data_IF_228623421591
#
_entry.id   IF_228623421591
#
_cell.length_a   1.000
_cell.length_b   1.000
_cell.length_c   1.000
_cell.angle_alpha   90.00
_cell.angle_beta   90.00
_cell.angle_gamma   90.00
#
_symmetry.space_group_name_H-M   'P 1'
#
loop_
_entity.id
_entity.type
_entity.pdbx_description
1 polymer ?
#
# COMPACT_ATOMS: atom_id res chain seq x y z
N UNK A 1 -45.57 -21.18 -47.99
CA UNK A 1 -46.27 -19.83 -48.14
C UNK A 1 -45.60 -19.02 -47.41
N UNK A 2 -45.23 -18.12 -48.64
CA UNK A 2 -43.73 -17.26 -48.54
C UNK A 2 -44.96 -15.71 -47.63
N UNK A 3 -44.18 -15.47 -46.80
CA UNK A 3 -44.88 -13.97 -46.34
C UNK A 3 -43.66 -13.34 -45.80
N UNK A 4 -43.00 -12.41 -47.07
CA UNK A 4 -42.12 -11.55 -46.76
C UNK A 4 -43.05 -10.28 -45.84
N UNK A 5 -42.28 -8.88 -45.46
CA UNK A 5 -42.05 -8.12 -44.91
C UNK A 5 -40.99 -7.29 -45.04
N UNK A 6 -41.11 -6.60 -46.32
CA UNK A 6 -40.09 -5.42 -46.50
C UNK A 6 -40.94 -3.85 -46.99
N UNK A 7 -41.09 -2.88 -45.60
CA UNK A 7 -40.96 -1.59 -45.79
C UNK A 7 -39.78 -0.71 -45.53
N UNK A 8 -39.05 0.04 -46.24
CA UNK A 8 -39.33 1.05 -46.91
C UNK A 8 -38.39 2.06 -45.74
N UNK A 9 -37.73 2.72 -45.65
CA UNK A 9 -37.55 4.12 -45.47
C UNK A 9 -35.98 4.61 -45.95
N UNK A 10 -36.49 5.01 -47.23
CA UNK A 10 -34.99 6.13 -47.65
C UNK A 10 -35.59 7.49 -47.59
N UNK A 11 -34.07 7.89 -46.90
CA UNK A 11 -34.38 9.60 -46.20
C UNK A 11 -33.31 10.16 -47.39
N UNK A 12 -33.36 10.75 -48.31
CA UNK A 12 -32.24 11.49 -48.96
C UNK A 12 -32.09 13.01 -48.47
N UNK A 13 -31.21 13.34 -48.07
CA UNK A 13 -30.64 14.24 -47.56
C UNK A 13 -29.33 15.15 -48.62
N UNK A 14 -29.98 15.94 -48.77
CA UNK A 14 -28.96 16.91 -49.77
C UNK A 14 -27.67 17.33 -49.31
N UNK A 15 -27.17 17.47 -49.95
CA UNK A 15 -25.37 18.25 -50.12
C UNK A 15 -25.72 19.41 -50.33
N UNK A 16 -25.16 20.40 -49.39
CA UNK A 16 -25.29 21.57 -49.49
C UNK A 16 -23.62 21.90 -49.90
N UNK A 17 -23.12 22.30 -50.99
CA UNK A 17 -21.94 23.07 -51.29
C UNK A 17 -21.31 24.94 -50.35
N UNK A 18 -20.88 24.53 -49.96
CA UNK A 18 -20.40 25.73 -48.92
C UNK A 18 -18.96 25.97 -49.66
N UNK A 19 -17.83 26.95 -50.85
CA UNK A 19 -16.71 27.12 -50.36
C UNK A 19 -16.51 28.68 -49.35
N UNK A 20 -15.66 27.39 -48.30
CA UNK A 20 -15.13 28.81 -46.97
C UNK A 20 -14.25 28.03 -46.24
N UNK A 21 -13.24 28.47 -46.24
CA UNK A 21 -11.92 28.47 -45.37
C UNK A 21 -11.11 27.13 -45.39
N UNK A 22 -10.08 27.04 -45.21
CA UNK A 22 -9.19 25.78 -44.84
C UNK A 22 -9.21 26.04 -43.25
N UNK A 23 -10.01 25.41 -42.50
CA UNK A 23 -9.48 25.22 -40.92
C UNK A 23 -7.93 24.63 -41.14
N UNK A 24 -7.38 24.69 -40.36
CA UNK A 24 -6.69 24.08 -39.85
C UNK A 24 -6.99 22.77 -38.95
N UNK A 25 -7.14 21.66 -39.57
CA UNK A 25 -7.75 20.80 -38.46
C UNK A 25 -6.66 20.37 -37.81
N UNK A 26 -6.90 21.38 -36.46
CA UNK A 26 -6.35 20.42 -35.02
C UNK A 26 -6.80 19.16 -35.10
N UNK A 27 -5.65 18.23 -35.43
CA UNK A 27 -5.93 16.54 -35.18
C UNK A 27 -6.06 16.24 -33.47
N UNK A 28 -6.64 16.81 -32.73
CA UNK A 28 -7.01 16.20 -31.46
C UNK A 28 -8.35 15.38 -31.39
N UNK A 29 -7.66 14.01 -32.05
CA UNK A 29 -8.02 13.11 -31.96
C UNK A 29 -7.95 12.25 -30.57
N UNK A 30 -8.58 12.02 -29.18
CA UNK A 30 -8.65 12.53 -28.33
C UNK A 30 -7.53 11.12 -27.87
N UNK A 31 -6.58 11.34 -27.48
CA UNK A 31 -5.07 10.58 -27.40
C UNK A 31 -5.69 9.36 -26.64
N UNK A 32 -5.58 8.03 -27.20
CA UNK A 32 -5.91 6.91 -26.74
C UNK A 32 -5.35 6.55 -25.64
N UNK A 33 -6.14 6.50 -24.56
CA UNK A 33 -4.86 5.73 -23.24
C UNK A 33 -4.39 4.30 -23.44
N UNK A 34 -3.64 4.04 -23.11
CA UNK A 34 -3.19 2.63 -23.01
C UNK A 34 -3.89 1.93 -22.72
N UNK A 35 -3.81 0.56 -23.04
CA UNK A 35 -5.39 -0.52 -23.30
C UNK A 35 -4.66 -1.98 -21.85
N UNK A 36 -3.36 -1.57 -22.02
CA UNK A 36 -2.74 -3.02 -21.08
C UNK A 36 -2.91 -2.70 -19.67
N UNK A 37 -3.18 -1.47 -19.01
CA UNK A 37 -3.20 -1.50 -17.81
C UNK A 37 -4.50 -0.08 -17.46
N UNK A 38 -5.70 -0.33 -16.45
CA UNK A 38 -6.69 0.73 -15.72
C UNK A 38 -6.12 0.38 -14.20
N UNK A 39 -6.34 1.80 -13.67
CA UNK A 39 -6.47 2.21 -12.55
C UNK A 39 -7.61 2.20 -11.95
N UNK A 40 -8.21 1.52 -10.69
CA UNK A 40 -9.18 1.78 -10.08
C UNK A 40 -9.18 2.14 -9.07
N UNK A 41 -9.84 3.87 -8.61
CA UNK A 41 -9.70 4.39 -7.52
C UNK A 41 -10.42 4.58 -6.71
N UNK A 42 -10.67 4.06 -5.37
CA UNK A 42 -12.06 3.85 -4.47
C UNK A 42 -12.17 5.17 -3.79
N UNK A 43 -13.09 5.10 -3.92
CA UNK A 43 -13.48 7.20 -3.10
C UNK A 43 -15.25 7.25 -3.37
N UNK A 44 -15.65 7.11 -2.19
CA UNK A 44 -17.09 7.45 -2.01
C UNK A 44 -17.32 8.78 -1.58
N UNK A 45 -17.12 9.68 -1.23
CA UNK A 45 -17.15 11.34 -1.18
C UNK A 45 -16.90 11.64 -3.10
N UNK A 46 -17.82 12.42 -3.52
CA UNK A 46 -17.98 12.59 -4.72
C UNK A 46 -16.98 13.94 -4.87
N UNK A 47 -17.46 14.52 -3.77
CA UNK A 47 -17.23 15.58 -3.53
C UNK A 47 -15.04 15.88 -3.44
N UNK A 48 -14.50 14.79 -3.56
CA UNK A 48 -13.66 14.66 -3.21
C UNK A 48 -12.42 14.89 -4.42
N UNK A 49 -13.29 14.41 -5.70
CA UNK A 49 -12.49 14.06 -6.58
C UNK A 49 -12.68 15.85 -7.39
N UNK A 50 -13.20 16.77 -6.99
CA UNK A 50 -14.07 18.49 -7.25
C UNK A 50 -12.29 18.99 -7.08
N UNK A 51 -11.62 18.60 -5.30
CA UNK A 51 -10.73 19.10 -4.54
C UNK A 51 -9.75 19.62 -5.24
N UNK A 52 -9.12 20.63 -5.87
CA UNK A 52 -7.97 20.79 -6.54
C UNK A 52 -6.51 20.32 -5.80
N UNK A 53 -7.09 20.21 -4.42
CA UNK A 53 -5.68 20.10 -3.32
C UNK A 53 -5.71 18.67 -3.00
N UNK A 54 -6.76 17.72 -3.06
CA UNK A 54 -6.91 16.54 -3.11
C UNK A 54 -5.67 15.57 -3.88
N UNK A 55 -5.32 14.39 -3.11
CA UNK A 55 -4.45 13.14 -3.67
C UNK A 55 -4.82 12.70 -4.73
N UNK A 56 -6.57 12.86 -5.24
CA UNK A 56 -7.32 12.02 -5.99
C UNK A 56 -7.13 12.64 -7.02
N UNK A 57 -7.30 14.09 -7.23
CA UNK A 57 -7.30 14.57 -8.21
C UNK A 57 -5.51 15.09 -8.63
N UNK A 58 -4.63 14.90 -8.09
CA UNK A 58 -3.55 15.02 -8.06
C UNK A 58 -3.30 13.52 -9.15
N UNK A 59 -3.54 12.62 -8.79
CA UNK A 59 -3.42 11.07 -9.61
C UNK A 59 -4.11 11.47 -10.99
N UNK A 60 -5.47 11.63 -10.57
CA UNK A 60 -5.41 11.78 -12.21
C UNK A 60 -4.96 12.70 -13.21
N UNK A 61 -4.78 13.80 -12.50
CA UNK A 61 -3.90 14.37 -13.38
C UNK A 61 -2.23 14.20 -13.77
N UNK A 62 -1.85 13.43 -13.01
CA UNK A 62 -0.52 13.10 -13.60
C UNK A 62 -0.78 11.49 -14.43
N UNK A 63 -1.92 11.13 -14.07
CA UNK A 63 -2.38 9.56 -14.95
C UNK A 63 -2.31 10.19 -16.78
N UNK A 64 -2.71 11.75 -17.06
CA UNK A 64 -3.08 11.61 -18.19
C UNK A 64 -1.41 12.01 -18.68
N UNK A 65 -0.62 12.72 -18.18
CA UNK A 65 1.10 12.71 -18.28
C UNK A 65 1.51 11.32 -18.53
N UNK A 66 1.33 10.03 -17.69
CA UNK A 66 1.54 9.20 -18.05
C UNK A 66 0.41 7.71 -18.93
N UNK A 67 -0.51 8.35 -20.26
CA UNK A 67 -1.56 8.23 -20.63
C UNK A 67 -1.98 6.99 -20.27
N UNK A 68 -1.99 6.79 -18.60
CA UNK A 68 -3.26 5.81 -17.60
C UNK A 68 -4.23 5.92 -18.05
N UNK A 69 -5.05 4.81 -18.26
CA UNK A 69 -6.28 4.91 -17.70
C UNK A 69 -7.34 4.76 -16.20
N UNK A 70 -7.57 6.00 -15.97
CA UNK A 70 -8.42 5.83 -14.35
C UNK A 70 -9.40 5.70 -14.15
N UNK A 71 -10.29 5.33 -13.16
CA UNK A 71 -11.70 4.91 -13.15
C UNK A 71 -11.88 5.45 -11.62
N UNK A 72 -12.85 6.65 -10.62
CA UNK A 72 -13.22 6.19 -9.68
C UNK A 72 -14.46 5.73 -9.78
N UNK A 73 -14.36 4.84 -8.47
CA UNK A 73 -15.50 4.14 -7.89
C UNK A 73 -15.69 3.87 -6.66
N UNK A 74 -17.08 3.56 -5.93
CA UNK A 74 -17.30 3.52 -4.73
C UNK A 74 -18.42 4.44 -4.61
N UNK A 75 -18.53 5.53 -4.80
CA UNK A 75 -19.81 6.37 -4.97
C UNK A 75 -20.10 6.34 -3.70
N UNK A 76 -21.32 7.27 -3.66
CA UNK A 76 -22.19 7.93 -2.65
C UNK A 76 -22.77 6.56 -1.86
N UNK A 77 -22.19 5.89 -0.67
CA UNK A 77 -22.11 4.78 0.31
C UNK A 77 -22.32 5.36 1.29
N UNK A 78 -24.20 5.06 1.95
CA UNK A 78 -24.62 5.27 3.18
C UNK A 78 -23.84 5.27 4.38
N UNK A 79 -23.01 3.76 4.50
CA UNK A 79 -22.32 3.59 5.31
C UNK A 79 -20.98 2.72 4.98
N UNK A 80 -20.22 3.83 4.41
CA UNK A 80 -18.83 2.39 3.79
C UNK A 80 -18.00 1.58 4.96
N UNK A 81 -17.88 0.66 4.60
CA UNK A 81 -17.23 -0.01 5.27
C UNK A 81 -16.06 -0.75 4.59
N UNK A 82 -15.00 -1.29 5.66
CA UNK A 82 -13.64 -1.89 4.95
C UNK A 82 -13.88 -3.02 3.62
N UNK A 83 -14.88 -3.74 3.58
CA UNK A 83 -14.61 -4.42 2.71
C UNK A 83 -15.63 -4.08 1.55
N UNK A 84 -16.05 -3.12 1.49
CA UNK A 84 -17.06 -2.12 -0.27
C UNK A 84 -15.98 -2.52 -1.05
N UNK A 85 -15.08 -1.60 -0.72
CA UNK A 85 -13.84 -1.79 -1.55
C UNK A 85 -14.02 -2.59 -2.65
N UNK A 86 -13.75 -3.92 -1.82
CA UNK A 86 -13.35 -5.13 -2.69
C UNK A 86 -14.50 -5.72 -3.29
N UNK A 87 -15.73 -5.55 -2.44
CA UNK A 87 -16.85 -5.80 -3.25
C UNK A 87 -17.84 -5.16 -4.18
N UNK A 88 -17.60 -4.14 -4.20
CA UNK A 88 -18.06 -3.30 -5.79
C UNK A 88 -17.32 -3.51 -6.74
N UNK A 89 -15.92 -4.04 -6.83
CA UNK A 89 -15.77 -4.37 -7.60
C UNK A 89 -15.73 -5.43 -8.94
N UNK A 90 -16.47 -6.50 -8.36
CA UNK A 90 -16.87 -7.72 -9.48
C UNK A 90 -17.52 -7.23 -10.73
N UNK A 91 -18.46 -6.73 -10.47
CA UNK A 91 -19.36 -5.73 -11.82
C UNK A 91 -18.36 -4.82 -12.64
N UNK A 92 -17.34 -4.23 -12.05
CA UNK A 92 -16.19 -3.32 -12.90
C UNK A 92 -15.33 -4.47 -13.67
N UNK A 93 -14.50 -5.58 -12.86
CA UNK A 93 -14.05 -6.33 -13.54
C UNK A 93 -14.73 -7.49 -14.99
N UNK A 94 -15.88 -7.83 -14.89
CA UNK A 94 -16.79 -8.30 -15.01
C UNK A 94 -16.84 -7.77 -17.00
N UNK A 95 -16.38 -6.41 -17.40
CA UNK A 95 -16.95 -5.99 -18.33
C UNK A 95 -15.26 -5.63 -18.64
N UNK A 96 -14.50 -5.80 -17.98
CA UNK A 96 -13.39 -5.14 -18.32
C UNK A 96 -12.51 -5.87 -19.20
N UNK A 97 -11.59 -5.80 -20.00
CA UNK A 97 -10.71 -6.48 -21.46
C UNK A 97 -10.04 -7.51 -20.16
N UNK A 98 -10.13 -8.96 -20.67
CA UNK A 98 -9.82 -10.05 -19.39
C UNK A 98 -7.75 -9.82 -19.90
N UNK A 99 -7.56 -9.30 -20.65
CA UNK A 99 -5.95 -9.24 -20.53
C UNK A 99 -5.51 -7.85 -20.45
N UNK A 100 -6.28 -6.95 -19.61
CA UNK A 100 -6.14 -5.84 -18.92
C UNK A 100 -5.69 -6.03 -17.79
N UNK A 101 -4.11 -5.35 -17.37
CA UNK A 101 -4.14 -5.17 -16.04
C UNK A 101 -4.78 -4.16 -15.10
N UNK A 102 -5.31 -4.77 -14.56
CA UNK A 102 -6.11 -4.04 -12.94
C UNK A 102 -5.09 -3.61 -11.39
N UNK A 103 -5.22 -2.31 -11.25
CA UNK A 103 -4.60 -2.10 -10.16
C UNK A 103 -5.65 -1.19 -9.40
N UNK A 104 -5.99 -1.79 -7.93
CA UNK A 104 -7.31 -1.17 -6.82
C UNK A 104 -6.28 -0.54 -6.53
N UNK A 105 -6.80 0.69 -5.58
CA UNK A 105 -6.08 1.30 -4.95
C UNK A 105 -7.17 2.89 -3.95
N UNK A 106 -6.80 2.73 -2.84
CA UNK A 106 -7.27 3.83 -1.96
C UNK A 106 -6.93 5.15 -2.31
N UNK A 107 -8.00 5.85 -3.01
CA UNK A 107 -7.79 6.91 -3.84
C UNK A 107 -7.27 8.47 -2.74
N UNK A 108 -7.66 8.63 -1.44
CA UNK A 108 -7.51 9.70 -0.40
C UNK A 108 -6.16 9.57 0.21
N UNK A 109 -5.08 8.42 -0.10
CA UNK A 109 -3.83 7.97 0.51
C UNK A 109 -2.81 7.64 -0.58
N UNK A 110 -3.19 7.72 -1.54
CA UNK A 110 -2.37 7.47 -2.70
C UNK A 110 -1.46 8.42 -3.60
N UNK A 111 -0.58 8.47 -4.17
CA UNK A 111 0.18 9.43 -5.27
C UNK A 111 0.51 8.88 -6.03
N UNK A 112 0.44 9.59 -7.57
CA UNK A 112 1.28 8.79 -8.61
C UNK A 112 2.43 8.74 -8.91
N UNK A 113 3.67 8.36 -8.86
CA UNK A 113 4.95 8.55 -8.84
C UNK A 113 5.86 9.02 -10.38
N UNK A 114 4.88 9.81 -10.70
CA UNK A 114 5.41 10.36 -11.88
C UNK A 114 5.88 11.46 -12.22
N UNK A 115 6.40 12.24 -12.93
CA UNK A 115 6.86 13.68 -12.80
C UNK A 115 5.89 14.36 -14.09
N UNK A 116 5.87 15.43 -13.74
CA UNK A 116 5.79 16.38 -15.24
C UNK A 116 6.10 16.11 -16.43
N UNK A 117 6.82 14.70 -16.61
CA UNK A 117 7.43 14.84 -18.36
C UNK A 117 6.46 12.89 -18.80
N UNK A 118 6.10 13.52 -20.17
CA UNK A 118 5.45 12.62 -20.53
C UNK A 118 6.48 11.13 -21.17
N UNK A 119 7.49 11.28 -21.20
CA UNK A 119 8.24 10.10 -21.51
C UNK A 119 8.98 9.29 -20.53
N UNK A 120 9.57 10.05 -19.04
CA UNK A 120 9.18 9.71 -18.17
C UNK A 120 8.32 8.97 -17.44
N UNK A 121 6.98 9.32 -17.72
CA UNK A 121 5.72 9.02 -16.91
C UNK A 121 5.34 7.73 -17.76
N UNK A 122 5.87 7.44 -19.05
CA UNK A 122 5.17 5.90 -20.05
C UNK A 122 6.22 5.02 -19.46
N UNK A 123 7.71 5.88 -19.27
CA UNK A 123 8.64 4.43 -18.94
C UNK A 123 8.23 3.99 -17.43
N UNK A 124 7.71 5.05 -16.59
CA UNK A 124 7.37 4.55 -15.38
C UNK A 124 6.52 3.34 -15.47
N UNK A 125 5.32 3.78 -16.48
CA UNK A 125 4.28 2.42 -16.22
C UNK A 125 5.15 1.17 -16.67
N UNK A 126 5.96 1.35 -17.90
CA UNK A 126 6.24 0.40 -18.70
C UNK A 126 7.27 -0.57 -17.83
N UNK A 127 7.97 0.07 -17.03
CA UNK A 127 8.25 -0.48 -16.01
C UNK A 127 7.78 -1.31 -14.69
N UNK A 128 6.55 -0.69 -14.40
CA UNK A 128 5.99 -1.39 -13.65
C UNK A 128 5.01 -2.64 -14.17
N UNK A 129 4.92 -2.84 -15.38
CA UNK A 129 4.66 -3.52 -16.30
C UNK A 129 5.30 -5.00 -16.24
N UNK A 130 6.01 -4.31 -16.41
CA UNK A 130 7.49 -5.43 -16.61
C UNK A 130 7.62 -5.68 -15.17
N UNK A 131 8.06 -5.50 -14.51
CA UNK A 131 8.09 -5.67 -12.61
C UNK A 131 6.67 -6.52 -12.53
N UNK A 132 5.74 -6.39 -12.73
CA UNK A 132 4.23 -6.94 -12.35
C UNK A 132 4.61 -8.87 -13.06
N UNK A 133 5.24 -8.54 -14.30
CA UNK A 133 5.36 -9.93 -14.88
C UNK A 133 6.40 -10.91 -14.17
N UNK A 134 7.80 -9.99 -14.25
CA UNK A 134 8.99 -10.75 -13.18
C UNK A 134 7.85 -11.07 -11.85
N UNK A 135 7.67 -10.49 -11.03
CA UNK A 135 6.93 -10.72 -9.73
C UNK A 135 5.99 -12.16 -9.65
N UNK A 136 4.68 -12.30 -11.03
CA UNK A 136 4.20 -13.42 -10.91
C UNK A 136 4.55 -14.01 -11.90
N UNK A 137 5.90 -14.23 -12.33
CA UNK A 137 6.22 -15.56 -13.15
C UNK A 137 5.87 -16.56 -12.73
N UNK A 138 6.54 -16.58 -11.69
CA UNK A 138 6.18 -18.18 -11.35
C UNK A 138 5.00 -18.74 -10.42
N UNK A 139 4.31 -17.54 -10.16
CA UNK A 139 2.28 -17.53 -9.98
C UNK A 139 1.55 -16.61 -10.45
N UNK A 140 1.45 -17.36 -12.09
CA UNK A 140 0.98 -16.85 -12.97
C UNK A 140 -0.70 -16.38 -13.07
N UNK A 141 -1.13 -16.79 -11.76
CA UNK A 141 -3.08 -16.82 -11.38
C UNK A 141 -2.45 -15.75 -10.25
N UNK A 142 -1.34 -15.28 -9.50
CA UNK A 142 -1.74 -14.21 -8.57
C UNK A 142 -2.32 -13.01 -8.91
N UNK A 143 -2.73 -12.27 -7.59
CA UNK A 143 -2.64 -10.95 -7.22
C UNK A 143 -1.70 -10.46 -6.67
N UNK A 144 -1.21 -9.30 -7.03
CA UNK A 144 0.06 -8.76 -6.36
C UNK A 144 -0.31 -7.59 -5.32
N UNK A 145 -0.15 -7.73 -3.71
CA UNK A 145 -0.44 -6.58 -2.90
C UNK A 145 0.68 -6.10 -2.53
N UNK A 146 0.19 -4.74 -2.14
CA UNK A 146 1.84 -3.89 -1.46
C UNK A 146 1.35 -4.83 -0.37
N UNK A 147 3.34 -4.66 0.13
CA UNK A 147 3.96 -4.75 1.39
C UNK A 147 3.85 -3.78 2.33
N UNK A 148 3.88 -3.65 3.71
CA UNK A 148 4.30 -2.81 4.34
C UNK A 148 4.40 -3.65 5.96
N UNK A 149 5.36 -2.32 6.79
CA UNK A 149 6.22 -3.07 7.94
C UNK A 149 5.18 -3.18 9.03
N UNK A 150 3.94 -2.37 8.82
CA UNK A 150 3.50 -2.92 10.76
C UNK A 150 2.25 -3.83 9.91
N UNK A 151 2.36 -4.74 11.11
CA UNK A 151 1.34 -5.72 11.47
C UNK A 151 0.41 -5.09 12.77
N UNK A 152 -0.29 -4.92 12.88
CA UNK A 152 -1.44 -6.34 12.16
C UNK A 152 -3.19 -4.95 12.30
N UNK A 153 -3.80 -5.15 11.59
CA UNK A 153 -5.24 -4.78 12.19
C UNK A 153 -5.74 -5.07 12.61
N UNK A 154 -6.77 -4.16 13.71
CA UNK A 154 -7.63 -5.13 14.76
C UNK A 154 -8.19 -6.11 14.80
N UNK A 155 -8.70 -6.66 13.52
CA UNK A 155 -9.50 -7.82 13.33
C UNK A 155 -8.34 -9.06 13.45
N UNK A 156 -7.17 -9.26 13.03
CA UNK A 156 -6.20 -9.90 13.12
C UNK A 156 -6.05 -10.16 14.82
N UNK A 157 -6.47 -9.54 15.89
CA UNK A 157 -6.42 -9.98 17.18
C UNK A 157 -7.50 -10.81 17.96
N UNK A 158 -8.28 -11.26 17.29
CA UNK A 158 -9.77 -11.92 17.08
C UNK A 158 -9.64 -13.07 16.56
N UNK A 159 -8.92 -13.43 15.48
CA UNK A 159 -8.86 -14.61 14.82
C UNK A 159 -7.48 -14.89 14.53
N UNK A 160 -6.92 -16.35 14.47
CA UNK A 160 -5.67 -17.06 13.95
C UNK A 160 -5.15 -16.99 12.61
N UNK A 161 -4.41 -17.37 11.95
CA UNK A 161 -4.07 -17.40 10.69
C UNK A 161 -5.34 -18.59 9.50
N UNK A 162 -5.69 -19.36 10.78
CA UNK A 162 -6.11 -20.76 10.13
C UNK A 162 -7.88 -20.54 10.22
N UNK A 163 -8.31 -19.78 10.96
CA UNK A 163 -9.55 -19.50 11.64
C UNK A 163 -10.03 -19.25 10.41
N UNK A 164 -9.55 -18.34 9.31
CA UNK A 164 -10.85 -17.66 8.25
C UNK A 164 -11.01 -19.00 6.96
N UNK A 165 -10.72 -19.41 6.68
CA UNK A 165 -10.87 -20.43 5.22
C UNK A 165 -10.35 -22.16 6.17
N UNK A 166 -11.16 -23.15 5.62
CA UNK A 166 -10.74 -23.92 5.12
C UNK A 166 -9.67 -24.33 4.27
N UNK A 167 -8.29 -24.64 4.17
CA UNK A 167 -6.81 -24.96 3.35
C UNK A 167 -7.63 -26.33 2.36
N UNK A 168 -8.29 -26.64 2.83
CA UNK A 168 -8.56 -28.11 1.61
C UNK A 168 -9.79 -27.53 0.84
N UNK A 169 -11.19 -27.30 1.06
CA UNK A 169 -12.62 -26.90 0.70
C UNK A 169 -12.10 -25.52 -0.14
N UNK A 170 -11.28 -24.72 0.33
CA UNK A 170 -11.79 -23.37 -0.02
C UNK A 170 -13.25 -22.67 0.67
N UNK A 171 -13.62 -23.17 1.82
CA UNK A 171 -14.61 -22.51 2.38
C UNK A 171 -14.28 -21.48 3.16
N UNK A 172 -14.90 -20.26 3.32
CA UNK A 172 -14.96 -19.39 4.18
C UNK A 172 -15.90 -20.02 5.69
N UNK A 173 -14.54 -20.28 6.84
CA UNK A 173 -15.20 -20.27 8.10
C UNK A 173 -15.60 -19.63 8.90
N UNK A 174 -14.86 -18.41 9.41
CA UNK A 174 -15.32 -17.38 9.84
C UNK A 174 -14.96 -16.06 9.59
N UNK A 175 -15.45 -14.79 9.76
CA UNK A 175 -16.00 -13.68 9.47
C UNK A 175 -15.05 -12.83 10.51
N UNK A 176 -14.11 -11.51 9.62
CA UNK A 176 -13.14 -10.67 10.41
C UNK A 176 -14.49 -9.29 10.74
N UNK A 177 -13.92 -9.12 12.04
CA UNK A 177 -14.64 -7.96 12.78
C UNK A 177 -14.37 -6.63 11.50
N UNK A 178 -15.23 -5.47 12.13
CA UNK A 178 -14.67 -4.53 11.03
C UNK A 178 -14.13 -3.58 12.36
N UNK A 179 -12.75 -3.78 11.91
CA UNK A 179 -11.50 -2.91 12.86
C UNK A 179 -12.40 -1.49 13.59
N UNK A 180 -12.32 -1.01 14.53
CA UNK A 180 -12.30 0.35 15.02
C UNK A 180 -13.64 0.42 15.65
N UNK A 181 -14.44 -0.55 15.63
CA UNK A 181 -15.62 -0.50 16.49
C UNK A 181 -15.36 -1.02 17.89
N UNK A 182 -15.88 -0.94 18.64
CA UNK A 182 -15.95 -1.27 20.50
C UNK A 182 -15.45 -2.58 20.28
N UNK A 183 -16.49 -3.81 19.70
CA UNK A 183 -16.57 -4.92 19.47
C UNK A 183 -15.30 -5.70 18.62
N UNK A 184 -14.35 -5.02 18.08
CA UNK A 184 -13.44 -5.46 17.16
C UNK A 184 -11.89 -4.38 17.39
N UNK A 185 -12.07 -3.54 19.22
CA UNK A 185 -10.82 -3.30 19.83
C UNK A 185 -9.51 -4.44 19.30
N UNK A 186 -7.87 -3.51 19.05
CA UNK A 186 -6.71 -4.04 18.54
C UNK A 186 -6.55 -4.46 20.13
N UNK A 187 -5.72 -6.04 20.19
CA UNK A 187 -5.15 -6.47 21.51
C UNK A 187 -4.12 -7.50 21.22
N UNK A 188 -2.92 -6.98 21.93
CA UNK A 188 -1.47 -7.80 21.48
C UNK A 188 -1.87 -8.88 22.43
N UNK A 189 -2.33 -10.32 21.61
CA UNK A 189 -2.50 -11.35 21.61
C UNK A 189 -1.66 -12.15 21.13
N UNK A 190 -2.07 -13.53 21.50
CA UNK A 190 -1.64 -14.89 20.64
C UNK A 190 -1.74 -14.66 18.96
N UNK A 191 -3.03 -14.86 18.80
CA UNK A 191 -2.92 -14.35 17.45
C UNK A 191 -2.17 -13.46 16.54
N UNK A 192 -1.75 -12.00 17.08
CA UNK A 192 -1.09 -11.26 16.41
C UNK A 192 0.63 -11.81 16.41
N UNK A 193 0.75 -12.29 17.45
CA UNK A 193 2.15 -13.46 17.65
C UNK A 193 2.14 -14.21 16.09
N UNK A 194 1.02 -15.00 16.09
CA UNK A 194 1.30 -15.79 15.14
C UNK A 194 1.09 -15.52 13.78
N UNK A 195 0.10 -14.44 13.50
CA UNK A 195 -0.28 -13.66 12.42
C UNK A 195 1.55 -12.76 11.85
N UNK A 196 1.95 -12.54 12.64
CA UNK A 196 3.58 -11.60 12.74
C UNK A 196 4.86 -12.89 11.93
N UNK A 197 4.29 -14.07 12.91
CA UNK A 197 5.53 -15.10 12.48
C UNK A 197 5.05 -16.18 11.34
N UNK A 198 4.07 -15.74 10.82
CA UNK A 198 3.51 -16.21 9.39
C UNK A 198 3.86 -15.75 8.39
N UNK A 199 3.84 -14.29 8.09
CA UNK A 199 3.95 -13.17 6.74
C UNK A 199 5.52 -13.08 7.08
N UNK A 200 6.48 -13.29 8.46
CA UNK A 200 8.09 -13.02 8.17
C UNK A 200 7.98 -14.50 7.41
N UNK A 201 8.03 -15.76 7.72
CA UNK A 201 8.10 -16.55 7.60
C UNK A 201 7.83 -16.93 5.97
N UNK A 202 6.66 -16.36 5.43
CA UNK A 202 6.84 -16.46 4.25
C UNK A 202 7.81 -15.43 3.34
N UNK A 203 7.44 -14.12 3.88
CA UNK A 203 8.79 -13.56 3.25
C UNK A 203 9.83 -13.98 3.16
N UNK A 204 10.62 -15.01 4.12
CA UNK A 204 11.85 -15.65 4.18
C UNK A 204 11.95 -16.62 2.45
N UNK A 205 10.86 -17.50 3.19
CA UNK A 205 10.00 -18.56 2.08
C UNK A 205 10.55 -17.71 -0.02
N UNK A 206 9.98 -16.76 0.39
CA UNK A 206 9.66 -16.00 -1.05
C UNK A 206 10.81 -15.82 -1.41
N UNK A 207 11.68 -15.11 -0.63
CA UNK A 207 13.06 -14.16 -1.37
C UNK A 207 14.06 -14.79 -1.26
N UNK A 208 14.00 -16.27 -0.90
CA UNK A 208 14.72 -16.95 -0.69
C UNK A 208 15.79 -16.91 1.11
N UNK A 209 15.47 -16.23 1.48
CA UNK A 209 16.31 -16.29 3.08
C UNK A 209 17.68 -15.14 2.74
N UNK A 210 17.63 -14.37 1.88
CA UNK A 210 18.76 -13.62 1.24
C UNK A 210 18.63 -11.94 1.82
N UNK A 211 17.21 -11.01 2.14
CA UNK A 211 17.90 -10.28 3.06
C UNK A 211 16.75 -10.18 4.25
N UNK A 212 16.38 -9.18 5.35
CA UNK A 212 16.28 -9.24 6.41
C UNK A 212 15.38 -8.37 6.00
N UNK A 213 13.90 -8.38 5.70
CA UNK A 213 12.94 -7.86 4.95
C UNK A 213 11.90 -6.94 5.79
N UNK A 214 12.21 -5.72 5.98
CA UNK A 214 10.91 -5.06 6.86
C UNK A 214 9.89 -5.13 6.62
N UNK A 215 9.30 -5.07 5.05
CA UNK A 215 8.19 -4.93 4.65
C UNK A 215 7.64 -6.25 4.38
N UNK A 216 7.16 -7.13 4.97
CA UNK A 216 6.45 -7.98 5.38
C UNK A 216 5.11 -8.77 5.31
N UNK A 217 4.27 -7.76 5.42
CA UNK A 217 3.00 -7.97 5.95
C UNK A 217 2.16 -7.09 4.76
N UNK A 218 0.89 -7.99 4.31
CA UNK A 218 0.19 -7.25 3.85
C UNK A 218 -0.54 -6.45 3.39
N UNK A 219 -0.56 -5.38 3.13
CA UNK A 219 -0.99 -4.09 2.91
C UNK A 219 -2.43 -4.25 2.30
N UNK A 220 -3.62 -3.82 2.13
CA UNK A 220 -4.96 -4.25 1.37
C UNK A 220 -5.34 -2.76 0.87
N UNK A 221 -4.43 -1.86 0.88
CA UNK A 221 -4.58 -0.64 0.36
C UNK A 221 -4.21 -0.27 -1.10
N UNK A 222 -3.54 -1.50 -1.46
CA UNK A 222 -3.37 -1.26 -2.75
C UNK A 222 -2.81 -2.93 -3.74
N UNK A 223 -3.90 -3.08 -4.57
CA UNK A 223 -3.44 -4.08 -5.52
C UNK A 223 -3.52 -4.63 -6.81
N UNK A 224 -2.52 -5.31 -7.34
CA UNK A 224 -2.77 -5.45 -8.87
C UNK A 224 -3.40 -7.01 -9.52
N UNK A 225 -3.58 -6.98 -10.85
CA UNK A 225 -4.20 -8.27 -10.83
C UNK A 225 -4.51 -8.37 -12.64
N UNK A 226 -4.91 -9.45 -12.83
CA UNK A 226 -5.84 -9.95 -14.16
C UNK A 226 -7.09 -9.68 -13.43
N UNK A 227 -8.56 -9.34 -14.09
CA UNK A 227 -9.51 -9.90 -13.73
C UNK A 227 -10.02 -10.87 -13.64
N UNK A 228 -9.69 -12.24 -14.27
CA UNK A 228 -10.04 -13.04 -14.11
C UNK A 228 -9.51 -13.84 -12.36
N UNK A 229 -8.17 -13.37 -11.72
CA UNK A 229 -7.67 -13.70 -11.19
C UNK A 229 -7.98 -12.91 -9.68
N UNK A 230 -8.79 -11.86 -9.81
CA UNK A 230 -9.33 -10.93 -8.77
C UNK A 230 -10.92 -11.51 -9.13
N UNK A 231 -11.60 -12.11 -9.58
CA UNK A 231 -13.10 -12.10 -9.50
C UNK A 231 -12.60 -13.37 -9.27
N UNK A 232 -11.86 -14.68 -8.77
CA UNK A 232 -11.75 -15.78 -8.17
C UNK A 232 -11.03 -15.68 -7.18
N UNK A 233 -10.23 -14.54 -6.48
CA UNK A 233 -10.11 -13.80 -5.05
C UNK A 233 -11.27 -13.56 -4.66
N UNK A 234 -11.98 -12.58 -5.04
CA UNK A 234 -13.17 -11.96 -4.59
C UNK A 234 -14.84 -13.07 -4.13
N UNK A 235 -14.46 -14.28 -5.22
CA UNK A 235 -15.53 -15.11 -4.60
C UNK A 235 -14.99 -16.38 -3.62
N UNK A 236 -13.90 -16.56 -3.44
CA UNK A 236 -13.02 -16.86 -2.49
C UNK A 236 -13.04 -16.76 -1.01
N UNK A 237 -12.78 -15.02 -1.06
CA UNK A 237 -12.95 -14.19 0.00
C UNK A 237 -14.70 -13.97 0.25
N UNK A 238 -15.21 -14.23 -0.21
CA UNK A 238 -16.78 -13.91 -0.05
C UNK A 238 -17.19 -13.03 0.70
N UNK A 239 -16.28 -11.46 0.67
CA UNK A 239 -16.26 -11.04 1.74
C UNK A 239 -17.60 -10.16 2.12
N UNK A 240 -17.85 -9.74 2.92
CA UNK A 240 -18.95 -8.59 3.22
C UNK A 240 -18.56 -6.83 3.09
N UNK A 241 -19.23 -6.26 3.10
CA UNK A 241 -18.88 -4.96 3.19
C UNK A 241 -17.93 -4.32 4.31
N UNK A 242 -18.66 -4.75 5.54
CA UNK A 242 -18.03 -4.45 6.89
C UNK A 242 -16.97 -5.53 7.41
N UNK A 243 -16.60 -6.11 6.96
CA UNK A 243 -15.33 -6.87 7.28
C UNK A 243 -13.95 -6.04 6.65
N UNK A 244 -13.16 -6.79 7.92
CA UNK A 244 -12.01 -5.60 7.58
C UNK A 244 -10.76 -6.64 6.61
N UNK A 245 -11.26 -6.08 5.16
CA UNK A 245 -10.39 -6.26 3.82
C UNK A 245 -8.91 -6.95 4.13
N UNK A 246 -8.15 -6.50 5.00
CA UNK A 246 -6.88 -6.91 5.02
C UNK A 246 -6.51 -8.27 5.80
N UNK A 247 -7.34 -8.42 6.79
CA UNK A 247 -7.24 -9.43 7.62
C UNK A 247 -8.20 -10.87 7.06
N UNK A 248 -9.00 -10.44 6.00
CA UNK A 248 -9.25 -11.61 5.19
C UNK A 248 -8.54 -11.98 4.14
N UNK A 249 -8.08 -11.08 3.04
CA UNK A 249 -6.84 -11.12 2.03
C UNK A 249 -5.60 -11.84 3.05
N UNK A 250 -5.20 -11.67 4.35
CA UNK A 250 -4.40 -12.29 4.89
C UNK A 250 -4.57 -13.96 5.13
N UNK A 251 -5.98 -14.10 5.79
CA UNK A 251 -6.32 -15.13 6.02
C UNK A 251 -6.52 -16.44 4.31
N UNK A 252 -6.77 -15.36 3.45
CA UNK A 252 -6.72 -16.29 2.33
C UNK A 252 -5.42 -16.28 1.79
N UNK A 253 -4.32 -15.66 1.75
CA UNK A 253 -2.99 -15.93 2.07
C UNK A 253 -2.32 -16.89 2.47
N UNK A 254 -2.60 -16.99 3.48
CA UNK A 254 -2.62 -17.89 4.77
C UNK A 254 -3.13 -19.25 4.18
N UNK A 255 -4.32 -19.59 3.94
CA UNK A 255 -4.72 -21.02 3.04
C UNK A 255 -4.52 -21.41 1.84
N UNK A 256 -4.28 -20.46 0.88
CA UNK A 256 -4.32 -20.40 -0.62
C UNK A 256 -2.80 -19.55 -1.13
N UNK A 257 -1.33 -19.98 -0.73
CA UNK A 257 0.02 -18.59 -0.66
C UNK A 257 -0.37 -18.42 -2.54
N UNK A 258 -0.50 -19.28 -3.20
CA UNK A 258 -0.20 -18.77 -4.82
C UNK A 258 -1.20 -18.09 -5.38
N UNK A 259 -2.26 -17.56 -4.51
CA UNK A 259 -3.02 -16.87 -4.95
C UNK A 259 -2.72 -15.03 -4.81
N UNK A 260 -1.53 -15.33 -3.51
CA UNK A 260 -1.45 -13.82 -3.05
C UNK A 260 0.01 -13.99 -3.25
N UNK A 261 0.63 -12.93 -3.92
CA UNK A 261 2.08 -12.00 -3.75
C UNK A 261 2.37 -11.13 -3.10
N UNK A 262 2.88 -10.77 -2.56
CA UNK A 262 3.64 -9.43 -2.09
C UNK A 262 4.82 -8.69 -2.47
N UNK A 263 4.75 -7.33 -2.45
CA UNK A 263 5.70 -6.84 -3.16
C UNK A 263 6.97 -6.41 -2.15
N UNK A 264 7.76 -7.04 -1.24
CA UNK A 264 8.15 -7.07 -0.86
C UNK A 264 9.61 -5.93 -1.01
N UNK A 265 9.93 -5.79 -2.20
CA UNK A 265 10.86 -4.93 -2.37
C UNK A 265 10.57 -3.87 -2.56
N UNK A 266 9.08 -3.55 -2.74
CA UNK A 266 8.33 -2.39 -2.96
C UNK A 266 8.95 -1.71 -4.14
N UNK A 267 8.81 -2.71 -5.61
CA UNK A 267 9.37 -2.53 -6.75
C UNK A 267 7.94 -2.28 -7.49
N UNK A 268 6.76 -2.29 -6.99
CA UNK A 268 5.65 -1.98 -7.84
C UNK A 268 5.19 -1.02 -6.95
N UNK A 269 4.40 -0.96 -5.58
CA UNK A 269 3.99 -0.32 -4.45
C UNK A 269 5.14 0.26 -3.24
N UNK A 270 4.77 1.78 -3.45
CA UNK A 270 5.49 2.51 -2.10
C UNK A 270 4.94 2.44 -0.88
N UNK A 271 5.24 1.64 0.41
CA UNK A 271 4.71 2.01 1.38
C UNK A 271 5.19 2.77 2.15
N UNK A 272 4.73 4.08 2.98
CA UNK A 272 5.56 4.89 3.85
C UNK A 272 5.40 4.06 4.92
N UNK A 273 6.39 4.32 6.37
CA UNK A 273 6.29 4.03 7.43
C UNK A 273 5.42 4.91 8.67
N UNK A 274 4.71 5.12 8.54
CA UNK A 274 3.96 5.64 9.67
C UNK A 274 4.42 5.86 10.96
N UNK A 275 4.96 4.46 11.58
CA UNK A 275 4.90 4.31 12.91
C UNK A 275 6.62 4.72 13.13
N UNK A 276 7.29 5.27 11.91
CA UNK A 276 8.61 5.32 12.63
C UNK A 276 8.41 6.97 12.42
N UNK A 277 7.28 7.93 12.39
CA UNK A 277 7.07 8.99 12.45
C UNK A 277 7.50 10.56 10.92
N UNK A 278 7.20 11.48 11.13
CA UNK A 278 7.38 12.35 10.23
C UNK A 278 8.95 12.19 9.29
N UNK A 279 9.63 12.24 10.05
CA UNK A 279 10.77 12.61 10.23
C UNK A 279 11.78 11.42 9.16
N UNK A 280 11.40 9.71 9.59
CA UNK A 280 12.21 8.86 9.31
C UNK A 280 10.87 7.84 8.54
N UNK A 281 9.39 8.49 8.79
CA UNK A 281 8.68 7.89 8.11
C UNK A 281 8.01 7.80 7.12
N UNK A 282 9.03 8.93 6.04
CA UNK A 282 8.39 9.32 4.81
C UNK A 282 9.76 8.95 3.74
N UNK A 283 9.65 7.47 3.48
CA UNK A 283 10.75 7.03 3.01
C UNK A 283 11.11 7.53 1.63
N UNK A 284 10.56 8.54 0.90
CA UNK A 284 10.63 8.66 -1.02
C UNK A 284 11.08 9.97 -0.85
N UNK A 285 12.43 10.11 -1.95
CA UNK A 285 13.32 11.38 -2.28
C UNK A 285 12.92 11.44 -3.17
N UNK A 286 13.51 12.58 -4.43
CA UNK A 286 14.49 13.06 -5.50
C UNK A 286 15.28 13.53 -5.62
N UNK A 287 15.93 12.12 -6.24
CA UNK A 287 17.81 13.01 -6.54
C UNK A 287 17.88 13.84 -7.30
N UNK A 288 16.66 13.65 -8.66
CA UNK A 288 17.17 14.64 -9.66
C UNK A 288 15.69 15.59 -9.66
N UNK A 289 15.60 16.79 -9.67
CA UNK A 289 14.37 17.62 -10.44
C UNK A 289 13.58 16.83 -12.07
N UNK A 290 12.13 16.38 -12.00
CA UNK A 290 11.73 15.93 -12.70
C UNK A 290 12.03 14.62 -12.96
N UNK A 291 12.64 13.67 -11.94
CA UNK A 291 12.43 11.97 -11.41
C UNK A 291 11.55 11.60 -11.01
N UNK A 292 10.79 10.61 -11.35
CA UNK A 292 10.13 9.34 -10.21
C UNK A 292 10.92 9.77 -8.81
N UNK A 293 9.78 9.86 -7.52
CA UNK A 293 10.65 9.57 -6.20
C UNK A 293 10.85 7.94 -6.52
N UNK A 294 12.63 8.26 -5.95
CA UNK A 294 12.92 6.40 -5.23
C UNK A 294 12.62 6.14 -3.51
N UNK A 295 12.18 4.78 -3.59
CA UNK A 295 12.78 4.20 -2.07
C UNK A 295 14.16 4.35 -1.35
N UNK A 296 14.61 5.01 -0.40
CA UNK A 296 15.50 5.36 0.14
C UNK A 296 16.18 3.99 0.82
N UNK A 297 15.71 3.28 1.52
CA UNK A 297 15.95 1.99 1.99
C UNK A 297 16.24 0.77 0.66
N UNK A 298 15.07 0.94 0.25
CA UNK A 298 15.51 -0.12 -1.19
C UNK A 298 15.44 0.17 -2.55
N UNK A 299 16.24 1.55 -2.37
CA UNK A 299 16.63 2.27 -4.11
C UNK A 299 15.50 1.60 -5.44
N UNK A 300 14.44 1.55 -4.71
CA UNK A 300 13.28 1.03 -6.14
C UNK A 300 12.34 2.88 -6.39
N UNK A 301 11.97 2.53 -7.58
CA UNK A 301 10.77 3.31 -7.66
C UNK A 301 10.05 2.94 -8.39
N UNK A 302 8.90 2.54 -7.02
CA UNK A 302 7.14 2.28 -7.38
C UNK A 302 6.50 3.07 -8.30
N UNK A 303 5.55 2.41 -9.40
CA UNK A 303 4.73 3.41 -10.02
C UNK A 303 3.68 4.16 -8.42
N UNK A 304 3.36 3.74 -7.84
CA UNK A 304 2.26 4.17 -6.68
C UNK A 304 2.67 4.43 -5.36
N UNK A 305 2.59 5.62 -4.67
CA UNK A 305 2.83 5.75 -3.26
C UNK A 305 1.71 5.52 -2.69
N UNK A 306 1.90 5.10 -1.48
CA UNK A 306 1.01 4.83 -0.68
C UNK A 306 1.31 5.30 0.90
N UNK A 307 0.59 5.85 1.42
CA UNK A 307 0.76 6.72 2.67
C UNK A 307 -0.10 6.34 3.98
N UNK A 308 -0.37 4.89 4.14
CA UNK A 308 -1.33 4.21 5.04
C UNK A 308 -1.81 5.08 6.13
N UNK A 309 -2.65 5.02 6.89
CA UNK A 309 -3.13 5.27 8.01
C UNK A 309 -3.49 6.94 8.41
N UNK A 310 -3.81 7.62 7.26
CA UNK A 310 -3.58 9.15 7.29
C UNK A 310 -2.19 9.63 7.74
N UNK A 311 -1.18 8.62 6.84
CA UNK A 311 0.10 9.53 6.95
C UNK A 311 -0.05 10.96 5.76
N UNK A 312 -1.13 12.37 6.52
CA UNK A 312 -0.96 13.05 5.12
C UNK A 312 -0.13 14.25 4.62
N UNK A 313 0.41 13.99 5.82
CA UNK A 313 1.76 15.20 6.17
C UNK A 313 2.92 15.21 4.96
N UNK A 314 3.31 13.20 5.31
CA UNK A 314 4.02 12.85 4.32
C UNK A 314 3.34 12.88 2.61
N UNK A 315 2.06 12.41 2.51
CA UNK A 315 1.57 12.05 1.57
C UNK A 315 1.87 14.02 0.49
N UNK A 316 1.74 14.93 1.91
CA UNK A 316 1.23 16.17 0.92
C UNK A 316 2.32 16.77 0.53
N UNK A 317 3.66 16.52 0.94
CA UNK A 317 5.10 16.42 0.70
C UNK A 317 5.92 15.60 -0.55
N UNK A 318 5.22 14.41 -0.47
CA UNK A 318 5.49 14.05 -1.55
C UNK A 318 4.96 13.95 -3.17
N UNK A 319 3.26 14.88 -2.92
CA UNK A 319 2.64 15.59 -4.44
C UNK A 319 3.47 16.62 -4.59
N UNK A 320 3.66 17.20 -3.75
CA UNK A 320 4.78 18.82 -3.80
C UNK A 320 6.34 18.73 -4.61
N UNK A 321 6.57 17.85 -4.34
CA UNK A 321 8.10 17.30 -4.66
C UNK A 321 7.69 17.25 -6.04
N UNK A 322 6.44 16.06 -6.74
CA UNK A 322 6.14 15.71 -7.77
C UNK A 322 5.23 16.81 -8.49
N UNK A 323 5.37 18.09 -8.02
CA UNK A 323 5.02 19.39 -8.67
C UNK A 323 3.36 19.52 -8.17
N UNK A 324 2.57 18.76 -7.54
CA UNK A 324 1.23 18.95 -7.65
C UNK A 324 1.11 19.92 -6.23
N UNK A 325 -0.13 20.22 -6.11
CA UNK A 325 -0.70 21.19 -5.11
C UNK A 325 -1.33 20.29 -3.87
N UNK A 326 -1.37 20.96 -2.78
CA UNK A 326 -1.71 20.48 -2.28
C UNK A 326 -2.67 20.95 -0.40
N UNK A 327 -3.18 20.33 0.35
CA UNK A 327 -4.03 21.11 1.38
C UNK A 327 -2.78 21.60 2.25
N UNK A 328 -1.72 21.10 2.33
CA UNK A 328 -0.43 21.42 2.86
C UNK A 328 -0.84 21.12 4.48
N UNK A 329 -0.96 20.46 4.52
CA UNK A 329 -1.43 19.57 6.07
C UNK A 329 -0.48 19.59 7.06
N UNK A 330 0.77 19.72 6.85
CA UNK A 330 1.78 19.75 7.70
C UNK A 330 2.40 21.20 8.58
N UNK A 331 1.90 22.42 7.69
CA UNK A 331 1.54 23.60 7.84
C UNK A 331 0.72 23.73 9.32
N UNK A 332 -0.05 23.03 9.25
CA UNK A 332 -1.39 23.00 9.89
C UNK A 332 -1.00 22.69 11.59
N UNK A 333 -0.17 21.73 11.59
CA UNK A 333 0.40 21.45 12.37
C UNK A 333 1.30 22.06 13.42
N UNK A 334 1.96 23.10 12.64
CA UNK A 334 3.00 23.98 12.57
C UNK A 334 2.26 25.36 13.35
N UNK A 335 0.77 25.81 12.89
CA UNK A 335 0.09 26.67 13.05
C UNK A 335 -0.56 26.27 14.80
N UNK A 336 -1.37 25.14 14.32
CA UNK A 336 -1.44 24.66 15.89
C UNK A 336 -0.33 24.49 17.18
N UNK A 337 0.80 23.96 16.82
CA UNK A 337 1.73 24.44 17.64
C UNK A 337 1.78 25.83 17.74
N UNK A 338 2.02 26.24 17.34
CA UNK A 338 2.27 28.14 16.83
C UNK A 338 1.36 28.43 18.01
N UNK A 339 0.27 27.98 17.73
CA UNK A 339 -1.12 28.53 18.64
C UNK A 339 -1.41 28.00 20.15
N UNK A 340 -0.89 26.60 20.20
CA UNK A 340 -0.31 26.08 22.03
C UNK A 340 0.58 26.56 22.17
N UNK A 341 1.86 26.73 21.71
CA UNK A 341 2.89 27.85 22.19
C UNK A 341 2.61 29.01 22.74
N UNK A 342 1.86 30.29 21.65
CA UNK A 342 1.31 31.56 22.30
C UNK A 342 0.24 31.33 23.40
N UNK A 343 -0.18 30.26 23.68
CA UNK A 343 -1.44 29.99 24.77
C UNK A 343 -0.25 29.82 25.65
N UNK A 344 0.58 29.00 25.61
CA UNK A 344 1.61 28.79 26.79
C UNK A 344 2.19 29.73 27.16
N UNK A 345 2.64 30.63 26.21
CA UNK A 345 3.26 31.68 26.40
C UNK A 345 2.60 33.38 27.18
N UNK A 346 1.53 33.21 27.03
CA UNK A 346 0.36 33.66 27.69
C UNK A 346 0.01 33.62 29.02
N UNK A 347 -0.31 32.31 29.15
CA UNK A 347 -0.75 31.66 30.49
C UNK A 347 0.60 31.62 31.69
N UNK A 348 2.17 31.95 30.69
CA UNK A 348 3.34 32.31 31.46
C UNK A 348 3.33 33.78 31.92
N UNK A 349 2.68 34.67 30.98
CA UNK A 349 2.74 36.31 31.10
C UNK A 349 1.87 36.23 31.95
N UNK A 350 0.40 35.76 32.85
CA UNK A 350 -0.68 35.65 33.58
C UNK A 350 -0.49 35.28 35.46
N UNK A 351 0.64 34.76 34.90
CA UNK A 351 0.86 33.82 36.58
C UNK A 351 1.80 34.47 37.65
N UNK A 352 1.81 36.14 37.33
CA UNK A 352 2.40 36.74 38.09
C UNK A 352 1.07 37.60 38.74
N UNK A 353 -0.18 38.15 38.52
CA UNK A 353 -1.14 38.56 38.40
C UNK A 353 -2.68 38.23 38.64
N UNK A 354 -3.45 38.42 39.90
CA UNK A 354 -4.54 38.08 40.18
C UNK A 354 -5.24 36.74 40.04
N UNK A 355 -6.37 36.28 41.27
CA UNK A 355 -7.31 36.15 41.74
C UNK A 355 -8.50 36.73 40.93
N UNK A 356 -9.34 35.79 40.66
CA UNK A 356 -10.76 35.70 40.26
C UNK A 356 -11.56 36.51 39.36
N UNK A 357 -11.36 36.60 38.10
CA UNK A 357 -12.83 36.25 37.31
C UNK A 357 -13.46 35.35 36.36
N UNK A 358 -14.74 35.02 36.52
CA UNK A 358 -15.91 34.23 35.83
C UNK A 358 -15.96 34.99 34.61
N UNK A 359 -15.78 33.92 33.54
CA UNK A 359 -16.34 34.98 32.38
C UNK A 359 -17.16 33.81 31.51
N UNK A 360 -18.40 34.59 30.65
CA UNK A 360 -19.07 33.32 29.74
C UNK A 360 -18.54 33.64 28.38
N UNK A 361 -18.62 31.86 27.83
CA UNK A 361 -18.52 32.14 26.35
C UNK A 361 -19.25 32.06 26.00
N UNK A 362 -19.68 33.55 24.77
CA UNK A 362 -20.26 33.59 23.80
C UNK A 362 -20.16 32.34 22.48
N UNK A 363 -21.20 31.87 22.02
CA UNK A 363 -21.09 30.99 20.93
C UNK A 363 -20.78 31.90 19.31
N UNK A 364 -19.51 31.38 18.98
CA UNK A 364 -19.39 31.45 17.47
C UNK A 364 -19.53 30.30 16.88
N UNK A 365 -20.36 30.47 15.59
CA UNK A 365 -21.13 29.11 14.90
C UNK A 365 -19.37 28.66 14.58
N UNK A 366 -19.02 27.77 14.16
CA UNK A 366 -18.05 26.89 13.59
C UNK A 366 -18.76 25.78 12.40
N UNK A 367 -18.11 26.22 11.37
CA UNK A 367 -18.61 25.06 10.29
C UNK A 367 -18.51 24.12 10.54
N UNK A 368 -18.92 23.27 10.77
CA UNK A 368 -18.84 21.29 11.69
C UNK A 368 -18.61 20.79 9.86
N UNK A 369 -17.28 20.24 9.81
CA UNK A 369 -17.10 19.21 8.67
C UNK A 369 -17.62 18.03 9.87
N UNK A 370 -18.39 17.02 8.87
CA UNK A 370 -19.22 16.17 9.55
C UNK A 370 -17.83 14.87 9.99
N UNK A 371 -18.45 14.81 11.12
CA UNK A 371 -17.44 14.12 12.50
C UNK A 371 -18.00 12.39 12.15
N UNK A 372 -17.29 12.11 11.26
CA UNK A 372 -16.59 10.84 10.44
C UNK A 372 -16.51 10.01 11.65
N UNK A 373 -16.30 8.68 12.82
CA UNK A 373 -15.87 7.84 13.29
C UNK A 373 -14.69 7.97 13.97
N UNK A 374 -15.04 8.47 15.31
CA UNK A 374 -14.04 8.87 16.31
C UNK A 374 -13.13 7.39 16.15
N UNK A 375 -11.85 7.51 15.28
CA UNK A 375 -10.83 6.76 15.46
C UNK A 375 -10.13 7.34 17.14
N UNK A 376 -10.67 5.60 18.06
CA UNK A 376 -10.02 6.14 19.30
C UNK A 376 -8.27 6.26 18.99
N UNK A 377 -7.89 7.13 19.85
CA UNK A 377 -6.22 7.82 20.04
C UNK A 377 -5.80 6.35 19.86
N UNK A 378 -5.16 5.97 19.12
CA UNK A 378 -3.90 4.74 19.36
C UNK A 378 -3.33 5.56 20.46
N UNK A 379 -3.21 4.83 21.76
CA UNK A 379 -2.53 5.02 22.86
C UNK A 379 -1.37 5.60 22.24
N UNK A 380 -0.38 6.67 22.96
CA UNK A 380 0.66 6.60 23.10
C UNK A 380 1.58 5.34 24.01
N UNK A 381 1.95 4.90 23.15
CA UNK A 381 2.70 3.65 23.07
C UNK A 381 3.72 3.92 24.31
N UNK A 382 3.73 3.21 25.48
CA UNK A 382 3.84 3.37 26.70
C UNK A 382 5.67 3.74 26.63
N UNK A 383 5.94 4.43 27.56
CA UNK A 383 7.50 4.73 27.79
C UNK A 383 8.46 3.49 28.41
N UNK A 384 9.12 3.09 27.34
CA UNK A 384 10.05 2.24 27.72
C UNK A 384 10.60 3.01 28.59
N UNK A 385 10.85 2.34 29.98
CA UNK A 385 11.56 2.93 31.24
C UNK A 385 12.99 1.66 31.22
N UNK A 386 13.88 2.92 30.37
CA UNK A 386 15.48 2.86 30.72
C UNK A 386 15.78 3.32 31.94
N UNK A 387 16.25 1.98 32.70
CA UNK A 387 17.28 2.28 33.65
C UNK A 387 18.25 3.58 34.51
N UNK A 388 18.04 3.76 35.49
CA UNK A 388 18.64 4.70 36.14
C UNK A 388 20.43 4.40 35.79
N UNK A 389 21.24 5.73 35.33
CA UNK A 389 22.67 6.16 35.05
C UNK A 389 22.64 7.16 35.45
N UNK A 390 23.02 7.77 36.64
CA UNK A 390 23.97 8.53 36.96
C UNK A 390 24.34 10.41 36.36
N UNK A 391 23.68 11.11 37.45
CA UNK A 391 24.05 12.52 36.69
C UNK A 391 25.88 12.77 36.47
N UNK A 392 26.07 13.30 35.11
CA UNK A 392 27.52 14.03 34.57
C UNK A 392 26.47 15.43 34.55
N UNK A 393 26.75 16.70 35.03
CA UNK A 393 27.02 17.92 34.57
C UNK A 393 28.08 17.63 33.41
N UNK A 394 27.53 18.35 32.20
CA UNK A 394 28.61 19.32 31.46
C UNK A 394 27.71 20.50 31.32
N UNK A 395 28.66 21.80 31.52
CA UNK A 395 28.59 23.03 31.37
C UNK A 395 28.65 23.63 29.94
N UNK A 396 28.55 25.25 29.54
CA UNK A 396 28.55 26.10 28.34
C UNK A 396 29.82 26.02 27.87
N UNK A 397 30.51 26.12 26.74
CA UNK A 397 31.20 26.48 25.83
C UNK A 397 31.37 26.82 24.51
N UNK A 398 31.76 28.23 24.86
CA UNK A 398 31.56 29.31 23.69
C UNK A 398 32.26 28.85 22.21
N UNK A 399 31.85 29.48 20.78
CA UNK A 399 32.02 29.14 19.75
C UNK A 399 33.47 29.86 19.62
N UNK A 400 34.77 29.30 18.89
CA UNK A 400 35.96 29.15 18.24
C UNK A 400 36.38 28.74 16.79
N UNK A 401 36.29 29.79 15.63
CA UNK A 401 36.38 29.43 14.73
C UNK A 401 37.94 29.11 14.34
N UNK A 402 38.20 27.93 13.37
CA UNK A 402 40.14 28.12 13.40
C UNK A 402 40.01 26.41 12.59
N UNK A 403 40.56 26.78 11.00
CA UNK A 403 41.26 26.40 10.12
C UNK A 403 41.55 24.48 9.74
N UNK A 404 42.06 24.26 8.89
CA UNK A 404 42.64 22.90 8.07
C UNK A 404 43.71 22.63 8.79
N UNK A 405 43.85 20.96 8.57
CA UNK A 405 44.91 20.17 8.79
C UNK A 405 44.81 18.85 9.08
N UNK A 406 45.22 18.08 8.08
CA UNK A 406 45.86 16.87 7.86
C UNK A 406 45.78 15.65 9.38
N UNK A 407 45.96 14.29 8.25
CA UNK A 407 45.32 12.89 8.56
C UNK A 407 46.51 12.87 10.06
N UNK A 408 45.35 11.92 10.63
CA UNK A 408 46.11 10.80 12.07
C UNK A 408 45.20 9.66 11.98
N UNK A 409 45.97 8.05 11.17
CA UNK A 409 45.56 6.91 11.85
C UNK A 409 44.84 6.88 13.06
N UNK A 410 44.15 5.75 13.92
CA UNK A 410 43.74 5.42 14.84
C UNK A 410 42.76 4.31 14.81
N UNK A 411 43.65 2.71 14.73
CA UNK A 411 43.43 1.60 14.59
C UNK A 411 43.21 1.23 16.47
N UNK A 412 41.47 1.04 16.95
CA UNK A 412 41.43 0.07 18.07
C UNK A 412 40.55 -0.67 18.14
N UNK A 413 40.88 -1.59 18.14
CA UNK A 413 40.61 -2.65 19.37
C UNK A 413 39.09 -3.34 19.70
N UNK A 414 39.42 -4.91 19.56
CA UNK A 414 38.43 -5.76 20.24
C UNK A 414 38.45 -5.53 21.39
N UNK A 415 36.88 -5.73 22.11
CA UNK A 415 36.06 -6.00 23.00
C UNK A 415 35.51 -7.19 23.25
N UNK A 416 35.68 -8.35 23.53
CA UNK A 416 35.11 -9.43 24.15
C UNK A 416 34.17 -9.88 25.45
N UNK A 417 33.52 -9.52 25.84
CA UNK A 417 32.72 -9.21 27.01
C UNK A 417 31.77 -11.31 27.27
N UNK A 418 32.87 -11.81 27.99
CA UNK A 418 32.00 -13.75 28.53
C UNK A 418 31.10 -13.44 29.98
N UNK A 419 30.44 -14.28 30.13
CA UNK A 419 30.17 -15.13 31.26
C UNK A 419 29.02 -14.35 32.20
N UNK A 420 27.89 -14.99 32.38
CA UNK A 420 27.30 -14.98 33.18
C UNK A 420 26.54 -16.63 33.21
N UNK A 421 26.73 -17.57 33.36
CA UNK A 421 26.27 -19.09 33.85
C UNK A 421 25.46 -19.59 35.44
N UNK A 422 24.11 -20.16 34.85
CA UNK A 422 23.31 -21.08 36.09
C UNK A 422 22.60 -22.07 35.67
N UNK A 423 23.48 -22.92 35.65
CA UNK A 423 22.47 -24.35 35.09
C UNK A 423 21.54 -25.01 35.99
N UNK A 424 20.77 -26.34 35.83
CA UNK A 424 21.28 -27.28 34.75
C UNK A 424 20.13 -28.82 35.49
N UNK A 425 20.34 -29.87 34.65
CA UNK A 425 18.97 -30.93 34.61
C UNK A 425 18.15 -30.86 33.62
N UNK A 426 17.98 -31.44 32.71
CA UNK A 426 18.95 -32.99 32.76
C UNK A 426 18.51 -33.82 31.10
N UNK A 427 19.46 -34.61 31.24
CA UNK A 427 19.63 -35.15 29.44
C UNK A 427 19.47 -36.81 29.29
N UNK A 428 18.27 -37.23 28.24
CA UNK A 428 19.12 -38.48 28.09
C UNK A 428 17.82 -38.16 26.25
N UNK A 429 18.86 -38.86 25.65
CA UNK A 429 20.07 -39.68 25.48
C UNK A 429 20.35 -40.12 23.65
N UNK A 430 21.71 -39.89 23.49
CA UNK A 430 22.49 -40.39 21.98
C UNK A 430 21.92 -41.65 21.16
N UNK A 431 21.88 -41.10 19.57
CA UNK A 431 21.85 -41.99 18.47
C UNK A 431 22.73 -41.13 17.61
N UNK A 432 24.10 -41.22 17.31
CA UNK A 432 24.04 -41.12 16.13
C UNK A 432 25.15 -42.32 15.65
N UNK A 433 24.95 -42.43 14.31
CA UNK A 433 25.99 -43.58 13.41
C UNK A 433 25.34 -43.09 12.00
N UNK A 434 26.47 -42.84 10.82
CA UNK A 434 27.74 -42.79 10.95
C UNK A 434 27.73 -42.34 8.74
N UNK A 435 28.87 -41.93 8.17
CA UNK A 435 29.23 -41.48 6.81
C UNK A 435 29.77 -42.76 6.49
N UNK A 436 29.04 -43.34 5.54
CA UNK A 436 29.61 -44.33 4.53
C UNK A 436 29.42 -43.65 2.76
N UNK A 437 30.05 -43.48 2.15
CA UNK A 437 29.93 -43.17 0.75
C UNK A 437 30.45 -44.30 -0.12
N UNK A 438 29.04 -44.85 -0.66
CA UNK A 438 29.75 -46.18 -2.03
C UNK A 438 28.67 -46.73 -2.43
N UNK A 439 28.03 -46.33 -3.19
CA UNK A 439 26.82 -46.69 -3.61
C UNK A 439 25.71 -46.07 -5.48
N UNK A 440 26.71 -45.68 -6.40
CA UNK A 440 26.72 -45.29 -7.77
C UNK A 440 25.86 -46.66 -8.51
N UNK A 441 24.37 -45.88 -8.73
CA UNK A 441 23.81 -46.46 -10.10
C UNK A 441 21.95 -46.53 -9.95
N UNK A 442 21.75 -46.21 -11.23
CA UNK A 442 20.38 -46.77 -11.30
C UNK A 442 19.20 -46.10 -10.80
N UNK A 443 18.50 -44.94 -11.66
CA UNK A 443 17.01 -44.23 -12.01
C UNK A 443 17.18 -43.19 -12.84
N UNK A 444 17.65 -43.58 -14.23
CA UNK A 444 17.12 -42.52 -15.66
C UNK A 444 16.59 -43.75 -16.63
N UNK A 445 15.12 -43.72 -16.11
CA UNK A 445 14.19 -44.16 -17.41
C UNK A 445 12.46 -44.47 -17.67
N UNK A 446 12.23 -43.07 -18.04
CA UNK A 446 10.90 -43.17 -18.23
C UNK A 446 9.94 -42.41 -19.35
N UNK A 447 10.95 -42.38 -20.29
CA UNK A 447 10.39 -41.73 -21.23
C UNK A 447 9.06 -41.77 -22.10
N UNK A 448 8.39 -40.92 -22.59
CA UNK A 448 7.70 -40.76 -23.75
C UNK A 448 7.04 -42.16 -24.02
N UNK A 449 5.50 -42.26 -24.08
CA UNK A 449 4.68 -43.33 -25.27
C UNK A 449 3.36 -42.62 -24.89
N UNK A 450 3.31 -41.42 -26.09
CA UNK A 450 1.77 -41.54 -26.77
C UNK A 450 1.45 -41.07 -28.18
N UNK A 451 1.35 -41.78 -29.11
CA UNK A 451 1.74 -41.79 -30.36
C UNK A 451 0.44 -41.06 -31.40
N UNK A 452 0.85 -40.09 -32.23
CA UNK A 452 -0.08 -39.86 -33.22
C UNK A 452 -0.82 -40.39 -33.76
N UNK A 453 -2.38 -40.29 -34.13
CA UNK A 453 -3.46 -40.44 -34.84
C UNK A 453 -2.80 -40.24 -36.12
N UNK A 454 -2.68 -41.44 -37.27
CA UNK A 454 -2.51 -40.94 -38.35
C UNK A 454 -4.00 -41.71 -39.66
N UNK A 455 -4.57 -40.47 -39.85
CA UNK A 455 -5.45 -41.17 -41.31
C UNK A 455 -5.43 -42.09 -42.11
N UNK A 456 -5.80 -42.92 -42.52
CA UNK A 456 -7.03 -43.41 -43.82
C UNK A 456 -8.16 -43.66 -43.77
N UNK A 457 -8.92 -43.38 -44.43
CA UNK A 457 -9.50 -43.79 -45.51
C UNK A 457 -9.55 -45.14 -46.13
N UNK A 458 -11.20 -45.56 -45.87
CA UNK A 458 -12.00 -46.58 -46.87
C UNK A 458 -13.04 -45.64 -46.61
#
# INVERSE_FOLDING_TARGET
MKLSCSLFLQALAVWAIFPGSAAVEDDHSPESFRKDIHVLLYENNPDFEHDPASSLRFFKERSKTANLHTTVFGGKLQRPGFGDKLQLLKPLLEVVDADQLIVVADAREVALNVPDDKEVAIEAVDRFLETFHKLTNDSPNAIVLSAEENCCTAAMSHAAPGDYFNATSGARKERACASGRDDCAFEDNENIAQWQEFMKQMALDRTEGNEEHKFVYLNAGIVAGYPKDFIKVLEMMDLSGEEDDQAVLSGLMHAFPDMIMLDYHQELFGNNQKTNGEKDGCVFEQHVTGTPLYHTERMTQPLILHTPGRYYQCLDALIEILGGQTQKRYLLSMEELNDHLMKIGEISSEKEDSESRSLQTGEASNYGYGNYGGYGNYGTYGNYGYGNYGYGNYGYGNYGYGNYGNYGYGNYGYGNYGYGNYGNYDNYGYGNYGNTAEGRRELVRGAATLRQLRIRQD
#
